data_IF_398266492673
#
_entry.id   IF_398266492673
#
_cell.length_a   1.000
_cell.length_b   1.000
_cell.length_c   1.000
_cell.angle_alpha   90.00
_cell.angle_beta   90.00
_cell.angle_gamma   90.00
#
_symmetry.space_group_name_H-M   'P 1'
#
loop_
_entity.id
_entity.type
_entity.pdbx_description
1 polymer ?
#
# COMPACT_ATOMS: atom_id res chain seq x y z
N UNK A 1 9.70 -5.42 -17.96
CA UNK A 1 8.00 -5.26 -18.22
C UNK A 1 7.61 -3.36 -18.06
N UNK A 2 7.85 -2.97 -16.60
CA UNK A 2 7.43 -1.70 -16.46
C UNK A 2 8.18 -0.52 -17.80
N UNK A 3 9.46 -1.14 -17.94
CA UNK A 3 10.70 -0.29 -18.50
C UNK A 3 10.09 -0.13 -20.01
N UNK A 4 9.76 -1.35 -20.87
CA UNK A 4 8.43 -1.45 -21.99
C UNK A 4 7.53 -1.06 -22.16
N UNK A 5 6.70 -1.39 -21.46
CA UNK A 5 5.64 -0.10 -21.58
C UNK A 5 5.45 1.32 -21.45
N UNK A 6 6.15 1.44 -20.82
CA UNK A 6 6.81 2.69 -20.40
C UNK A 6 7.76 3.60 -21.67
N UNK A 7 8.07 3.31 -22.48
CA UNK A 7 8.87 3.24 -24.17
C UNK A 7 7.68 2.84 -25.02
N UNK A 8 7.04 2.13 -24.95
CA UNK A 8 5.69 2.23 -25.72
C UNK A 8 4.73 3.57 -25.33
N UNK A 9 4.62 3.81 -24.31
CA UNK A 9 3.84 4.94 -23.85
C UNK A 9 4.16 6.42 -24.67
N UNK A 10 5.48 6.52 -23.99
CA UNK A 10 6.05 7.67 -24.78
C UNK A 10 6.21 7.85 -26.42
N UNK A 11 6.32 6.25 -26.92
CA UNK A 11 6.57 6.57 -28.59
C UNK A 11 4.64 6.30 -28.99
N UNK A 12 3.75 6.29 -28.37
CA UNK A 12 2.25 6.86 -28.26
C UNK A 12 1.80 8.06 -28.12
N UNK A 13 2.89 8.99 -27.24
CA UNK A 13 2.49 10.06 -26.83
C UNK A 13 1.45 10.17 -25.46
N UNK A 14 1.68 9.06 -25.00
CA UNK A 14 1.01 8.67 -23.84
C UNK A 14 1.75 8.92 -22.16
N UNK A 15 1.14 9.59 -21.28
CA UNK A 15 2.07 10.14 -20.10
C UNK A 15 1.65 8.98 -19.60
N UNK A 16 2.61 7.60 -19.07
CA UNK A 16 2.72 6.80 -18.28
C UNK A 16 2.75 7.28 -16.62
N UNK A 17 2.03 6.43 -15.85
CA UNK A 17 1.89 7.33 -14.74
C UNK A 17 2.09 5.89 -13.54
N UNK A 18 2.27 5.57 -12.91
CA UNK A 18 2.57 4.71 -11.80
C UNK A 18 1.80 5.35 -10.70
N UNK A 19 0.78 3.99 -10.52
CA UNK A 19 -0.06 4.55 -8.69
C UNK A 19 -0.20 3.88 -7.98
N UNK A 20 -0.18 2.36 -8.03
CA UNK A 20 -0.54 1.06 -7.16
C UNK A 20 1.29 1.18 -6.36
N UNK A 21 0.87 0.70 -5.13
CA UNK A 21 1.41 0.49 -3.93
C UNK A 21 2.32 -0.31 -4.62
N UNK A 22 3.95 -0.64 -4.39
CA UNK A 22 4.73 -2.15 -5.18
C UNK A 22 5.55 -2.38 -4.06
N UNK A 23 5.74 -3.86 -3.45
CA UNK A 23 6.78 -4.34 -2.86
C UNK A 23 7.67 -3.56 -3.63
N UNK A 24 8.68 -2.65 -2.49
CA UNK A 24 9.99 -2.41 -2.89
C UNK A 24 10.96 -3.54 -3.82
N UNK A 25 10.98 -4.81 -2.87
CA UNK A 25 11.34 -6.02 -2.62
C UNK A 25 11.20 -6.84 -4.42
N UNK A 26 10.26 -6.61 -5.16
CA UNK A 26 9.99 -6.96 -5.99
C UNK A 26 10.13 -5.80 -7.45
N UNK A 27 9.94 -4.73 -7.23
CA UNK A 27 10.21 -3.35 -8.02
C UNK A 27 10.35 -2.23 -7.12
N UNK A 28 11.11 -1.75 -7.61
CA UNK A 28 11.92 -0.42 -6.99
C UNK A 28 11.56 0.51 -7.32
N UNK A 29 10.53 1.48 -7.40
CA UNK A 29 10.35 2.68 -8.53
C UNK A 29 10.95 4.03 -8.25
N UNK A 30 11.28 4.29 -7.52
CA UNK A 30 12.15 5.41 -6.96
C UNK A 30 13.27 5.58 -7.68
N UNK A 31 14.30 4.49 -7.91
CA UNK A 31 15.14 4.75 -9.01
C UNK A 31 14.80 4.73 -10.38
N UNK A 32 13.58 4.06 -10.81
CA UNK A 32 13.14 4.52 -12.19
C UNK A 32 12.24 5.80 -12.48
N UNK A 33 12.19 6.90 -11.42
CA UNK A 33 11.59 8.11 -11.00
C UNK A 33 10.20 8.16 -11.25
N UNK A 34 9.73 7.06 -10.54
CA UNK A 34 7.93 6.54 -10.86
C UNK A 34 7.75 7.55 -9.30
N UNK A 35 8.70 7.61 -8.34
CA UNK A 35 8.62 8.19 -6.71
C UNK A 35 8.47 7.07 -6.19
N UNK A 36 8.39 7.02 -4.41
CA UNK A 36 7.84 6.37 -3.65
C UNK A 36 6.30 5.57 -3.48
N UNK A 37 6.04 4.80 -3.70
CA UNK A 37 4.53 3.90 -3.47
C UNK A 37 4.11 3.02 -2.23
N UNK A 38 4.62 3.40 -1.87
CA UNK A 38 4.22 3.30 -0.11
C UNK A 38 2.20 2.90 -0.17
N UNK A 39 1.66 2.57 0.42
CA UNK A 39 0.51 2.94 0.84
C UNK A 39 -0.10 4.24 1.61
N UNK A 40 -0.35 4.95 1.07
CA UNK A 40 -1.01 5.97 1.72
C UNK A 40 -2.23 6.27 2.16
N UNK A 41 -2.69 5.15 2.61
CA UNK A 41 -4.30 5.12 2.69
C UNK A 41 -4.23 5.85 4.48
N UNK A 42 -5.26 6.77 4.80
CA UNK A 42 -5.23 7.40 6.53
C UNK A 42 -3.72 8.09 6.64
N UNK A 43 -3.01 8.26 5.52
CA UNK A 43 -1.56 8.79 6.51
C UNK A 43 -1.76 10.24 5.11
N UNK A 44 -1.42 10.12 3.63
CA UNK A 44 -1.49 11.12 3.33
C UNK A 44 -2.50 11.02 1.96
N UNK A 45 -3.07 10.31 1.89
CA UNK A 45 -4.46 9.66 1.22
C UNK A 45 -5.81 9.61 2.11
N UNK A 46 -7.31 10.21 1.41
CA UNK A 46 -8.36 9.99 1.71
C UNK A 46 -9.33 10.15 0.32
N UNK A 47 -10.52 9.61 0.58
CA UNK A 47 -11.05 9.64 -0.26
C UNK A 47 -12.41 10.30 0.02
N UNK A 48 -13.47 10.97 -0.35
CA UNK A 48 -14.52 11.15 0.31
C UNK A 48 -15.80 10.68 -0.89
N UNK A 49 -17.16 9.95 0.00
CA UNK A 49 -17.84 10.08 -1.18
C UNK A 49 -18.99 10.81 -1.07
N UNK A 50 -19.90 10.54 -2.17
CA UNK A 50 -21.06 11.85 -2.20
C UNK A 50 -21.70 12.21 -0.78
N UNK A 51 -21.80 10.69 0.26
CA UNK A 51 -22.50 10.87 1.52
C UNK A 51 -22.10 11.72 2.33
N UNK A 52 -20.63 11.88 1.98
CA UNK A 52 -19.41 12.37 2.54
C UNK A 52 -18.53 11.58 3.57
N UNK A 53 -18.90 10.42 3.58
CA UNK A 53 -18.25 9.32 4.14
C UNK A 53 -16.60 9.41 3.96
N UNK A 54 -15.72 9.70 4.47
CA UNK A 54 -14.42 9.40 4.54
C UNK A 54 -13.62 7.37 4.37
N UNK A 55 -13.19 7.66 3.66
CA UNK A 55 -12.48 6.26 3.44
C UNK A 55 -10.94 6.26 3.09
N UNK A 56 -10.44 5.02 3.58
CA UNK A 56 -8.97 5.22 3.65
C UNK A 56 -8.12 5.51 2.17
N UNK A 57 -8.86 5.36 1.00
CA UNK A 57 -8.46 5.24 0.16
C UNK A 57 -9.82 5.32 -0.95
N UNK A 58 -9.63 5.32 -2.55
CA UNK A 58 -10.86 5.22 -3.22
C UNK A 58 -11.13 3.73 -3.21
N UNK A 59 -10.26 3.16 -3.45
CA UNK A 59 -10.77 1.03 -3.27
C UNK A 59 -11.08 0.81 -2.31
N UNK A 60 -11.00 1.44 -0.78
CA UNK A 60 -11.53 0.70 0.36
C UNK A 60 -12.71 0.74 0.52
N UNK A 61 -13.90 0.15 1.21
CA UNK A 61 -15.12 -0.31 0.97
C UNK A 61 -15.21 0.15 2.53
N UNK A 62 -14.71 -0.03 3.50
CA UNK A 62 -15.04 0.17 4.91
C UNK A 62 -15.07 1.96 5.12
N UNK A 63 -16.06 2.45 5.33
CA UNK A 63 -15.30 4.37 5.57
C UNK A 63 -15.07 3.94 7.30
N UNK A 64 -14.11 5.16 7.59
CA UNK A 64 -13.51 5.92 8.87
C UNK A 64 -14.66 6.19 9.56
N UNK A 65 -15.45 7.04 8.90
CA UNK A 65 -16.80 8.02 9.59
C UNK A 65 -16.86 8.89 8.35
N UNK A 66 -17.92 10.22 8.64
CA UNK A 66 -18.56 11.18 7.96
C UNK A 66 -17.99 12.29 8.13
N UNK A 67 -17.58 12.92 7.17
CA UNK A 67 -17.01 14.69 7.28
C UNK A 67 -17.80 15.01 7.38
N UNK A 68 -19.14 15.63 7.13
CA UNK A 68 -20.19 16.31 7.31
C UNK A 68 -21.10 16.49 8.33
N UNK A 69 -20.23 14.91 9.51
CA UNK A 69 -21.49 14.71 10.89
C UNK A 69 -20.39 14.94 11.78
N UNK A 70 -19.17 14.21 11.47
CA UNK A 70 -17.87 14.20 12.99
C UNK A 70 -17.42 15.25 12.79
N UNK A 71 -16.95 15.81 11.65
CA UNK A 71 -15.20 16.57 11.01
C UNK A 71 -13.79 15.65 10.71
N UNK A 72 -13.38 16.17 9.95
CA UNK A 72 -12.04 15.65 9.79
C UNK A 72 -11.79 15.16 10.84
N UNK A 73 -10.93 15.94 11.91
CA UNK A 73 -10.20 15.65 12.88
C UNK A 73 -10.30 14.54 13.70
N UNK A 74 -11.94 14.46 14.16
CA UNK A 74 -12.60 13.35 15.11
C UNK A 74 -12.23 11.78 14.00
N UNK A 75 -12.82 11.82 12.30
CA UNK A 75 -12.41 10.93 11.90
C UNK A 75 -10.93 9.95 11.75
N UNK A 76 -10.19 11.56 11.68
CA UNK A 76 -8.78 10.81 11.18
C UNK A 76 -7.81 10.51 12.47
N UNK A 77 -8.69 10.72 13.75
CA UNK A 77 -7.85 10.27 14.71
C UNK A 77 -8.17 8.94 15.91
N UNK A 78 -9.45 8.85 14.62
CA UNK A 78 -10.28 7.42 15.52
C UNK A 78 -9.08 5.86 15.45
N UNK A 79 -9.30 5.35 15.87
CA UNK A 79 -8.36 4.26 16.47
C UNK A 79 -8.24 3.17 15.41
N UNK A 80 -9.08 3.31 14.18
CA UNK A 80 -9.10 2.68 12.74
C UNK A 80 -8.07 3.11 12.17
N UNK A 81 -8.74 4.64 11.79
CA UNK A 81 -7.53 5.81 11.10
C UNK A 81 -5.59 5.48 11.62
N UNK A 82 -6.13 5.52 13.21
CA UNK A 82 -4.40 5.66 13.44
C UNK A 82 -3.77 4.00 13.26
N UNK A 83 -4.23 2.70 13.37
CA UNK A 83 -4.30 1.30 12.65
C UNK A 83 -3.71 1.69 11.52
N UNK A 84 -4.64 1.83 10.62
CA UNK A 84 -4.37 1.75 8.88
C UNK A 84 -2.89 3.10 8.63
N UNK A 85 -3.12 3.76 9.43
CA UNK A 85 -1.67 4.78 9.46
C UNK A 85 -0.45 4.04 9.42
N UNK A 86 -0.63 4.03 10.73
CA UNK A 86 0.46 2.78 11.06
C UNK A 86 1.04 1.32 11.10
N UNK A 87 0.58 1.56 9.50
CA UNK A 87 0.58 0.29 8.50
C UNK A 87 0.63 -0.88 9.38
N UNK A 88 -0.34 -1.19 10.51
CA UNK A 88 -0.59 -2.45 11.03
C UNK A 88 -1.06 -3.64 9.93
N UNK A 89 -1.80 -3.39 8.95
CA UNK A 89 -2.64 -4.71 7.74
C UNK A 89 -1.21 -5.10 7.26
N UNK A 90 -0.25 -4.59 7.03
CA UNK A 90 1.28 -5.15 6.68
C UNK A 90 1.60 -6.65 7.06
N UNK A 91 1.79 -7.60 5.96
CA UNK A 91 2.40 -8.36 6.67
C UNK A 91 3.28 -8.86 7.83
N UNK A 92 3.30 -9.61 8.53
CA UNK A 92 4.36 -9.79 9.67
C UNK A 92 5.48 -9.55 9.19
N UNK A 93 6.00 -10.68 7.85
CA UNK A 93 7.07 -10.89 7.28
C UNK A 93 7.77 -9.38 7.15
N UNK A 94 7.00 -8.55 6.54
CA UNK A 94 7.11 -7.49 5.98
C UNK A 94 7.78 -5.86 6.72
N UNK A 95 7.12 -6.61 8.44
CA UNK A 95 7.72 -5.47 9.39
C UNK A 95 9.02 -5.44 9.76
N UNK A 96 9.33 -6.54 9.66
CA UNK A 96 11.08 -6.99 9.53
C UNK A 96 11.81 -7.06 8.68
N UNK A 97 10.76 -6.49 7.52
CA UNK A 97 12.11 -6.40 6.70
C UNK A 97 13.19 -4.87 6.52
N UNK A 98 13.72 -4.74 5.82
CA UNK A 98 14.61 -3.91 5.73
C UNK A 98 14.47 -2.28 5.13
N UNK A 99 13.08 -2.67 4.51
CA UNK A 99 12.57 -1.58 3.28
C UNK A 99 11.58 -1.45 3.70
N UNK A 100 11.60 -1.34 5.28
CA UNK A 100 9.70 -1.81 5.76
C UNK A 100 9.48 0.16 5.72
N UNK A 101 10.09 1.08 6.09
CA UNK A 101 10.39 2.38 6.32
C UNK A 101 9.69 3.19 5.28
N UNK A 102 10.23 2.33 4.03
CA UNK A 102 9.74 2.87 3.02
C UNK A 102 8.53 2.37 1.77
N UNK A 103 8.72 1.35 2.29
CA UNK A 103 8.44 0.60 1.42
C UNK A 103 6.02 0.07 2.32
N UNK A 104 6.26 -0.17 3.54
CA UNK A 104 5.40 0.46 4.52
C UNK A 104 4.51 -0.84 4.17
N UNK A 105 4.69 -2.44 3.83
CA UNK A 105 4.38 -3.33 2.79
C UNK A 105 2.89 -3.18 1.65
N UNK A 106 3.67 -1.84 1.28
CA UNK A 106 2.55 -2.05 -0.24
C UNK A 106 1.08 -1.47 -0.31
N UNK A 107 0.22 -2.82 -0.72
CA UNK A 107 -0.89 -2.26 -0.76
C UNK A 107 -1.93 -3.39 -0.09
N UNK A 108 -2.25 -3.39 0.92
CA UNK A 108 -2.94 -4.24 1.90
C UNK A 108 -4.35 -4.78 1.21
N UNK A 109 -4.89 -4.25 0.41
CA UNK A 109 -5.93 -4.25 -0.17
C UNK A 109 -5.80 -5.38 -1.55
N UNK A 110 -4.82 -5.39 -1.74
CA UNK A 110 -4.21 -6.51 -3.23
C UNK A 110 -3.61 -7.86 -1.99
N UNK A 111 -3.20 -7.70 -1.31
CA UNK A 111 -2.73 -8.59 -0.77
C UNK A 111 -3.70 -9.95 0.52
N UNK A 112 -4.48 -8.90 0.91
CA UNK A 112 -5.70 -9.65 1.60
C UNK A 112 -6.83 -10.29 0.40
N UNK A 113 -6.58 -10.18 -0.81
CA UNK A 113 -7.41 -10.46 -1.76
C UNK A 113 -6.64 -11.93 -2.38
N UNK A 114 -5.00 -11.86 -2.51
CA UNK A 114 -4.25 -12.01 -3.61
C UNK A 114 -3.38 -13.27 -2.71
N UNK A 115 -3.04 -13.14 -1.56
CA UNK A 115 -2.23 -13.48 -0.23
C UNK A 115 -0.81 -13.31 -1.22
N UNK A 116 0.39 -14.13 -0.14
CA UNK A 116 1.42 -13.47 -0.37
C UNK A 116 2.42 -14.25 -1.07
N UNK A 117 2.16 -15.18 -2.07
CA UNK A 117 3.27 -16.43 -2.39
C UNK A 117 4.16 -15.44 -3.45
N UNK A 118 3.52 -14.34 -4.37
CA UNK A 118 4.93 -13.36 -4.77
C UNK A 118 5.98 -13.05 -4.27
N UNK A 119 5.81 -12.89 -2.74
CA UNK A 119 6.56 -12.50 -1.87
C UNK A 119 7.29 -13.47 -0.55
N UNK A 120 7.27 -15.07 -1.38
CA UNK A 120 7.53 -15.97 -0.31
C UNK A 120 9.16 -16.07 -0.44
N UNK A 121 9.77 -16.19 -1.65
CA UNK A 121 11.24 -16.29 -2.26
C UNK A 121 11.78 -15.44 -1.77
N UNK A 122 11.68 -14.01 -1.40
CA UNK A 122 12.12 -12.88 -1.40
C UNK A 122 12.08 -12.60 0.51
N UNK A 123 11.37 -12.84 0.91
CA UNK A 123 11.05 -13.15 2.58
C UNK A 123 11.71 -14.33 3.21
N UNK A 124 12.01 -15.48 2.30
CA UNK A 124 12.99 -16.49 2.47
C UNK A 124 14.59 -15.92 2.47
N UNK A 125 14.79 -15.21 1.48
CA UNK A 125 16.27 -15.00 0.84
C UNK A 125 16.67 -13.63 2.07
N UNK A 126 15.70 -12.92 3.18
CA UNK A 126 15.60 -11.80 4.24
C UNK A 126 15.68 -12.49 5.46
N UNK A 127 15.80 -13.79 5.01
CA UNK A 127 15.44 -14.61 6.74
C UNK A 127 14.16 -14.21 7.47
N UNK A 128 12.96 -13.97 6.73
CA UNK A 128 11.79 -12.90 7.44
C UNK A 128 10.88 -14.13 7.74
N UNK A 129 10.92 -15.15 7.17
CA UNK A 129 9.71 -16.66 7.12
C UNK A 129 10.32 -16.86 8.59
N UNK A 130 9.39 -17.10 9.38
CA UNK A 130 9.41 -17.86 10.50
C UNK A 130 9.44 -19.27 10.10
N UNK A 131 10.39 -19.92 10.67
CA UNK A 131 10.26 -21.54 10.81
C UNK A 131 8.89 -22.23 11.32
N UNK A 132 8.37 -22.97 10.57
CA UNK A 132 6.57 -23.23 10.79
C UNK A 132 7.35 -24.58 12.08
N UNK A 133 7.60 -23.99 13.18
CA UNK A 133 7.79 -25.13 14.00
C UNK A 133 6.30 -26.04 13.69
N UNK A 134 6.73 -26.95 13.31
CA UNK A 134 5.77 -28.50 13.30
C UNK A 134 5.94 -28.64 15.12
N UNK A 135 4.61 -28.49 15.39
CA UNK A 135 4.04 -29.27 16.58
C UNK A 135 3.43 -30.48 15.77
#
# INVERSE_FOLDING_TARGET
MVEEIRKKASMAGVKFMWYSPTPLCLFNPIPAGLGNKGCSACEGLLSVDPEGNILPCSSWAEPMGNLLKEGFEDVWSKKRSKWIRDKQEAPEECKGCKHFDVCQGACPLYFNIHGYEELHSVWKSYGLCKERSTV
#
